data_IF_233816789728
#
_entry.id   IF_233816789728
#
_cell.length_a   1.000
_cell.length_b   1.000
_cell.length_c   1.000
_cell.angle_alpha   90.00
_cell.angle_beta   90.00
_cell.angle_gamma   90.00
#
_symmetry.space_group_name_H-M   'P 1'
#
loop_
_entity.id
_entity.type
_entity.pdbx_description
1 polymer ?
#
# COMPACT_ATOMS: atom_id res chain seq x y z
N UNK A 1 14.32 7.59 25.08
CA UNK A 1 14.55 6.15 23.87
C UNK A 1 13.37 6.73 23.14
N UNK A 2 13.56 6.51 22.44
CA UNK A 2 12.31 6.70 21.38
C UNK A 2 12.21 5.33 20.35
N UNK A 3 11.42 4.11 21.41
CA UNK A 3 10.61 3.52 20.38
C UNK A 3 10.39 3.89 19.03
N UNK A 4 11.05 3.90 18.01
CA UNK A 4 10.38 4.09 16.80
C UNK A 4 9.73 2.73 16.85
N UNK A 5 8.42 2.66 16.97
CA UNK A 5 7.16 1.69 16.32
C UNK A 5 7.43 1.31 14.94
N UNK A 6 7.98 0.24 14.67
CA UNK A 6 7.83 -0.22 13.44
C UNK A 6 6.40 -0.01 12.18
N UNK A 7 6.80 1.10 11.51
CA UNK A 7 5.66 1.55 10.25
C UNK A 7 4.66 -0.09 10.05
N UNK A 8 3.64 0.62 10.01
CA UNK A 8 2.35 -0.42 10.31
C UNK A 8 1.83 0.29 8.82
N UNK A 9 2.10 -0.78 7.76
CA UNK A 9 1.66 -0.86 6.39
C UNK A 9 0.06 -1.63 6.28
N UNK A 10 -0.86 -0.72 5.41
CA UNK A 10 -1.73 -1.71 4.89
C UNK A 10 -1.96 -2.15 3.59
N UNK A 11 -2.03 -3.55 2.94
CA UNK A 11 -1.72 -3.79 2.10
C UNK A 11 -3.22 -3.80 1.60
N UNK A 12 -3.98 -3.16 0.77
CA UNK A 12 -5.20 -3.45 0.40
C UNK A 12 -5.73 -3.91 -0.83
N UNK A 13 -6.29 -5.51 -0.56
CA UNK A 13 -6.28 -6.65 -1.94
C UNK A 13 -7.86 -6.73 -1.66
N UNK A 14 -8.36 -7.84 -2.92
CA UNK A 14 -9.25 -8.28 -3.21
C UNK A 14 -8.53 -9.11 -4.08
N UNK A 15 -10.21 -10.63 -4.35
CA UNK A 15 -9.65 -11.37 -5.48
C UNK A 15 -9.22 -10.81 -6.84
N UNK A 16 -8.27 -11.53 -7.25
CA UNK A 16 -7.44 -11.20 -8.28
C UNK A 16 -6.30 -9.98 -8.54
N UNK A 17 -5.80 -9.75 -6.87
CA UNK A 17 -4.70 -9.00 -6.81
C UNK A 17 -3.74 -9.02 -7.24
N UNK A 18 -2.74 -7.92 -7.95
CA UNK A 18 -1.11 -8.69 -8.40
C UNK A 18 -0.12 -9.10 -7.74
N UNK A 19 -0.30 -10.65 -7.27
CA UNK A 19 0.31 -11.11 -6.20
C UNK A 19 2.00 -11.07 -6.48
N UNK A 20 2.54 -10.81 -7.13
CA UNK A 20 3.87 -10.52 -7.94
C UNK A 20 4.17 -9.48 -7.07
N UNK A 21 3.29 -8.31 -7.62
CA UNK A 21 3.20 -6.86 -6.77
C UNK A 21 3.00 -7.21 -5.08
N UNK A 22 2.36 -7.79 -4.34
CA UNK A 22 1.90 -8.02 -3.29
C UNK A 22 3.29 -8.46 -2.12
N UNK A 23 3.50 -9.43 -2.66
CA UNK A 23 4.96 -10.35 -2.43
C UNK A 23 6.15 -9.90 -2.65
N UNK A 24 6.24 -9.18 -3.44
CA UNK A 24 7.84 -8.12 -3.11
C UNK A 24 7.65 -6.97 -2.40
N UNK A 25 6.37 -6.24 -2.53
CA UNK A 25 6.32 -5.13 -1.57
C UNK A 25 6.57 -5.70 0.00
N UNK A 26 5.64 -6.82 -0.02
CA UNK A 26 5.44 -7.31 1.80
C UNK A 26 6.87 -7.50 2.01
N UNK A 27 7.64 -8.37 1.38
CA UNK A 27 8.69 -8.69 1.89
C UNK A 27 9.66 -7.77 2.22
N UNK A 28 10.03 -6.60 1.09
CA UNK A 28 10.46 -5.58 1.23
C UNK A 28 10.07 -4.71 2.67
N UNK A 29 9.08 -4.25 2.73
CA UNK A 29 8.15 -3.80 3.81
C UNK A 29 8.84 -4.73 5.58
N UNK A 30 8.76 -6.26 5.23
CA UNK A 30 9.41 -6.72 6.76
C UNK A 30 11.13 -6.52 6.47
N UNK A 31 11.36 -6.43 5.68
CA UNK A 31 12.97 -6.48 5.37
C UNK A 31 13.65 -5.53 6.00
N UNK A 32 13.07 -4.22 6.59
CA UNK A 32 13.32 -3.32 6.65
C UNK A 32 12.81 -2.99 7.85
N UNK A 33 11.93 -3.65 8.66
CA UNK A 33 11.65 -4.19 10.02
C UNK A 33 9.75 -3.04 10.07
N UNK A 34 9.21 -3.07 9.07
CA UNK A 34 7.75 -3.08 9.12
C UNK A 34 6.81 -3.81 9.33
N UNK A 35 6.10 -3.64 9.33
CA UNK A 35 4.46 -4.62 9.23
C UNK A 35 3.75 -4.31 8.33
N UNK A 36 3.23 -5.32 7.66
CA UNK A 36 2.25 -5.25 6.84
C UNK A 36 1.48 -6.52 7.05
N UNK A 37 -0.14 -5.74 6.83
CA UNK A 37 -1.33 -6.12 7.22
C UNK A 37 -2.11 -6.04 6.14
N UNK A 38 -2.74 -6.68 5.79
CA UNK A 38 -3.56 -7.64 4.37
C UNK A 38 -5.42 -6.98 4.78
N UNK A 39 -5.46 -6.16 4.37
CA UNK A 39 -6.85 -5.46 4.27
C UNK A 39 -7.38 -5.59 3.16
N UNK A 40 -8.82 -6.40 3.18
CA UNK A 40 -9.63 -6.68 2.13
C UNK A 40 -11.15 -6.55 2.49
N UNK A 41 -11.88 -6.04 1.33
CA UNK A 41 -13.22 -6.69 1.58
C UNK A 41 -13.66 -7.77 1.22
N UNK A 42 -12.96 -8.87 1.01
CA UNK A 42 -12.90 -10.31 1.32
C UNK A 42 -13.52 -10.85 2.35
N UNK A 43 -13.78 -12.10 2.91
CA UNK A 43 -13.97 -12.26 4.10
C UNK A 43 -13.05 -13.03 5.25
N UNK A 44 -12.58 -13.98 4.19
CA UNK A 44 -11.63 -14.56 4.88
C UNK A 44 -10.09 -14.79 4.78
N UNK A 45 -10.60 -14.82 2.92
CA UNK A 45 -9.35 -14.97 2.50
C UNK A 45 -9.18 -14.40 1.13
N UNK A 46 -7.93 -13.54 0.87
CA UNK A 46 -7.94 -13.15 -0.56
C UNK A 46 -6.86 -13.48 -1.87
N UNK A 47 -7.48 -14.36 -3.09
CA UNK A 47 -6.67 -14.97 -3.46
C UNK A 47 -6.05 -14.16 -5.02
N UNK A 48 -4.67 -14.17 -5.06
CA UNK A 48 -3.68 -12.97 -5.37
C UNK A 48 -4.06 -13.84 -7.21
N UNK A 49 -3.55 -13.23 -8.04
CA UNK A 49 -3.58 -13.28 -9.68
C UNK A 49 -1.95 -13.50 -10.12
N UNK A 50 -1.90 -14.46 -10.52
CA UNK A 50 -0.31 -14.30 -11.19
C UNK A 50 0.42 -14.34 -12.32
N UNK A 51 -0.51 -13.42 -13.04
CA UNK A 51 0.22 -12.40 -13.97
C UNK A 51 -0.84 -13.42 -15.27
N UNK A 52 -0.87 -15.16 -15.25
CA UNK A 52 -1.57 -15.97 -16.82
C UNK A 52 -2.64 -16.73 -15.82
N UNK A 53 -2.50 -16.98 -14.23
CA UNK A 53 -3.41 -18.14 -13.62
C UNK A 53 -3.66 -17.51 -12.02
N UNK A 54 -4.73 -17.71 -11.81
CA UNK A 54 -5.21 -18.02 -9.98
C UNK A 54 -3.50 -18.53 -9.02
N UNK A 55 -3.32 -17.51 -8.27
CA UNK A 55 -2.18 -17.87 -7.31
C UNK A 55 -2.72 -18.41 -6.02
N UNK A 56 -1.90 -18.05 -5.02
CA UNK A 56 -2.37 -18.54 -3.44
C UNK A 56 -3.33 -17.57 -2.84
N UNK A 57 -4.04 -18.25 -1.99
CA UNK A 57 -4.66 -17.60 -0.95
C UNK A 57 -3.85 -17.22 -0.24
N UNK A 58 -4.18 -15.78 0.54
CA UNK A 58 -3.33 -14.61 1.74
C UNK A 58 -4.73 -14.71 2.88
N UNK A 59 -4.41 -14.95 3.99
CA UNK A 59 -5.49 -14.73 4.79
C UNK A 59 -5.81 -13.03 4.90
N UNK A 60 -7.27 -12.46 5.54
CA UNK A 60 -7.31 -10.95 5.41
C UNK A 60 -7.40 -10.74 6.92
N UNK A 61 -6.48 -10.31 7.26
CA UNK A 61 -6.13 -9.39 8.86
C UNK A 61 -7.01 -8.34 9.55
N UNK A 62 -7.78 -7.91 8.50
CA UNK A 62 -9.03 -6.92 8.87
C UNK A 62 -9.87 -6.77 7.99
N UNK A 63 -10.91 -6.63 8.02
CA UNK A 63 -11.88 -5.81 7.13
C UNK A 63 -12.19 -4.52 6.69
N UNK A 64 -11.65 -4.28 5.47
CA UNK A 64 -11.75 -3.05 5.04
C UNK A 64 -13.03 -1.90 5.22
N UNK A 65 -13.95 -2.47 5.91
CA UNK A 65 -14.99 -1.55 6.46
C UNK A 65 -14.99 -1.45 7.94
N UNK A 66 -13.76 -2.12 8.67
CA UNK A 66 -13.74 -2.26 10.11
C UNK A 66 -12.53 -1.08 10.37
N UNK A 67 -11.42 -0.59 9.41
CA UNK A 67 -10.22 -0.08 10.01
C UNK A 67 -10.60 1.20 9.01
N UNK A 68 -9.09 2.14 9.67
CA UNK A 68 -9.29 3.80 9.22
C UNK A 68 -7.92 4.14 8.89
N UNK A 69 -7.83 5.28 8.19
CA UNK A 69 -6.26 5.63 7.45
C UNK A 69 -5.53 5.86 8.97
N UNK A 70 -6.20 6.34 10.04
CA UNK A 70 -5.25 7.07 11.08
C UNK A 70 -4.82 5.52 11.77
N UNK A 71 -5.18 4.15 11.84
CA UNK A 71 -4.80 2.94 11.91
C UNK A 71 -3.44 2.67 11.67
N UNK A 72 -2.73 3.13 10.30
CA UNK A 72 -1.54 2.76 9.82
C UNK A 72 -0.85 3.89 9.49
N UNK A 73 0.52 3.64 8.80
CA UNK A 73 1.63 4.67 8.70
C UNK A 73 1.65 4.57 7.07
N UNK A 74 0.95 3.63 6.26
CA UNK A 74 1.21 3.68 4.76
C UNK A 74 0.07 2.73 3.91
N UNK A 75 -0.21 3.25 2.87
CA UNK A 75 -0.99 1.84 2.08
C UNK A 75 -0.33 1.38 0.84
N UNK A 76 -0.38 0.34 0.85
CA UNK A 76 -0.16 -0.46 -0.70
C UNK A 76 -1.43 -0.92 -1.48
N UNK A 77 -1.66 -0.76 -2.59
CA UNK A 77 -2.60 -1.52 -3.45
C UNK A 77 -2.17 -1.96 -4.46
N UNK A 78 -1.98 -3.93 -4.05
CA UNK A 78 -1.53 -4.43 -5.57
C UNK A 78 -2.05 -4.31 -6.40
N UNK A 79 -2.86 -3.57 -7.14
CA UNK A 79 -4.15 -3.65 -7.65
C UNK A 79 -3.54 -4.53 -9.32
N UNK A 80 -5.08 -5.32 -9.35
CA UNK A 80 -5.21 -5.48 -11.00
C UNK A 80 -6.44 -5.29 -11.34
N UNK A 81 -6.76 -5.62 -12.51
CA UNK A 81 -8.10 -5.03 -13.33
C UNK A 81 -9.04 -5.60 -12.23
N UNK A 82 -8.88 -7.05 -12.21
CA UNK A 82 -9.72 -7.64 -11.73
C UNK A 82 -9.69 -7.24 -9.69
N UNK A 83 -9.27 -7.06 -9.26
CA UNK A 83 -9.34 -6.69 -8.00
C UNK A 83 -10.10 -5.54 -7.50
N UNK A 84 -9.51 -4.83 -8.82
CA UNK A 84 -10.05 -3.31 -8.49
C UNK A 84 -11.23 -2.84 -9.12
N UNK A 85 -11.73 -4.18 -9.92
CA UNK A 85 -13.57 -3.61 -9.95
C UNK A 85 -14.21 -4.47 -8.86
N UNK A 86 -13.15 -5.29 -8.22
CA UNK A 86 -14.54 -5.72 -7.29
C UNK A 86 -13.84 -4.54 -5.71
N UNK A 87 -13.26 -3.58 -5.37
CA UNK A 87 -12.97 -2.84 -4.69
C UNK A 87 -13.61 -1.83 -5.45
N UNK A 88 -13.90 -1.15 -6.32
CA UNK A 88 -14.55 -0.31 -6.48
C UNK A 88 -16.27 0.03 -6.40
N UNK A 89 -16.69 -1.53 -6.14
CA UNK A 89 -17.82 -1.52 -5.69
C UNK A 89 -18.46 -1.28 -4.35
N UNK A 90 -17.24 -1.13 -3.53
CA UNK A 90 -17.27 -0.09 -1.89
C UNK A 90 -17.05 0.99 -1.85
N UNK A 91 -17.84 1.45 -1.19
CA UNK A 91 -17.65 3.04 -0.96
C UNK A 91 -15.79 3.35 0.22
N UNK A 92 -15.86 2.14 1.15
CA UNK A 92 -14.56 1.87 1.87
C UNK A 92 -13.29 2.02 0.96
N UNK A 93 -13.39 1.76 0.17
CA UNK A 93 -12.09 1.84 -0.83
C UNK A 93 -11.49 3.05 -1.06
N UNK A 94 -13.02 4.14 -1.36
CA UNK A 94 -12.63 5.38 -1.31
C UNK A 94 -12.35 6.62 -0.46
N UNK A 95 -13.06 5.77 0.79
CA UNK A 95 -12.57 6.46 1.64
C UNK A 95 -11.22 6.46 2.61
N UNK A 96 -10.95 5.01 2.55
CA UNK A 96 -9.45 4.52 2.73
C UNK A 96 -8.59 5.16 2.22
N UNK A 97 -8.33 5.28 0.52
CA UNK A 97 -7.34 5.83 -0.13
C UNK A 97 -7.60 7.05 0.00
N UNK A 98 -8.63 8.14 0.07
CA UNK A 98 -8.45 9.41 0.36
C UNK A 98 -8.00 9.89 2.00
N UNK A 99 -8.08 9.26 2.60
CA UNK A 99 -8.16 9.03 4.31
C UNK A 99 -6.07 9.24 4.01
N UNK A 100 -5.85 8.49 3.64
CA UNK A 100 -4.30 8.37 3.31
C UNK A 100 -3.23 9.28 2.96
N UNK A 101 -3.73 9.97 1.69
CA UNK A 101 -3.80 11.10 0.72
C UNK A 101 -4.34 12.18 1.42
N UNK A 102 -5.38 12.44 2.12
CA UNK A 102 -5.38 13.79 3.01
C UNK A 102 -4.61 13.95 4.26
N UNK A 103 -4.20 12.80 4.89
CA UNK A 103 -3.62 12.92 6.18
C UNK A 103 -1.59 12.95 5.58
N UNK A 104 -1.65 12.79 4.26
CA UNK A 104 -0.07 12.99 3.76
C UNK A 104 0.66 11.81 3.89
N UNK A 105 0.17 10.49 4.38
CA UNK A 105 1.03 9.36 4.40
C UNK A 105 1.40 8.81 2.79
N UNK A 106 2.21 7.69 3.02
CA UNK A 106 2.59 7.32 1.43
C UNK A 106 1.61 6.45 0.92
N UNK A 107 1.42 6.34 -0.31
CA UNK A 107 0.41 5.49 -0.78
C UNK A 107 1.24 5.16 -2.16
N UNK A 108 1.47 3.56 -2.35
CA UNK A 108 1.65 3.05 -3.28
C UNK A 108 1.09 2.22 -4.28
N UNK A 109 0.58 2.78 -5.45
CA UNK A 109 -0.78 2.11 -6.39
C UNK A 109 0.05 1.49 -7.45
N UNK A 110 -0.20 0.38 -7.66
CA UNK A 110 0.49 -0.88 -8.72
C UNK A 110 -0.66 -1.17 -10.07
N UNK A 111 -0.50 -1.12 -11.04
CA UNK A 111 -0.77 -1.77 -11.82
C UNK A 111 -1.78 -0.95 -12.85
N UNK A 112 -0.81 0.37 -13.09
CA UNK A 112 -1.09 1.10 -13.69
C UNK A 112 -2.57 2.42 -13.53
N UNK A 113 -2.13 3.57 -13.68
CA UNK A 113 -3.37 5.19 -12.74
C UNK A 113 -4.72 4.76 -13.37
N UNK A 114 -4.73 4.02 -14.69
CA UNK A 114 -5.81 3.89 -14.90
C UNK A 114 -7.16 2.81 -14.57
N UNK A 115 -6.21 2.36 -13.45
CA UNK A 115 -7.31 1.15 -12.68
C UNK A 115 -7.61 1.78 -11.66
N UNK A 116 -7.42 3.16 -11.40
CA UNK A 116 -7.81 4.00 -9.78
C UNK A 116 -8.45 5.21 -10.32
N UNK A 117 -8.28 5.81 -11.35
CA UNK A 117 -8.80 7.22 -12.18
C UNK A 117 -10.69 7.55 -11.60
N UNK A 118 -10.91 6.98 -12.23
CA UNK A 118 -12.55 6.55 -12.54
C UNK A 118 -13.46 6.44 -11.07
N UNK A 119 -12.89 5.47 -10.65
CA UNK A 119 -13.46 5.05 -9.38
C UNK A 119 -13.22 5.36 -7.51
N UNK A 120 -12.09 5.18 -7.60
CA UNK A 120 -11.41 5.58 -6.10
C UNK A 120 -10.34 6.91 -6.11
N UNK A 121 -9.73 7.32 -6.79
CA UNK A 121 -9.33 8.43 -6.69
C UNK A 121 -10.07 9.67 -6.48
N UNK A 122 -9.83 10.43 -6.25
CA UNK A 122 -10.73 12.34 -6.06
C UNK A 122 -9.32 12.96 -7.33
N UNK A 123 -10.49 14.08 -7.61
CA UNK A 123 -9.68 14.84 -8.77
C UNK A 123 -8.34 15.61 -7.73
N UNK A 124 -8.87 16.15 -6.80
CA UNK A 124 -8.25 16.91 -5.88
C UNK A 124 -7.56 16.00 -4.97
N UNK A 125 -7.21 14.95 -5.14
CA UNK A 125 -5.85 14.11 -4.50
C UNK A 125 -4.58 15.13 -4.51
N UNK A 126 -3.91 15.30 -3.55
CA UNK A 126 -2.30 15.38 -3.41
C UNK A 126 -1.39 14.54 -3.92
N UNK A 127 -0.69 14.54 -5.05
CA UNK A 127 0.33 13.84 -6.02
C UNK A 127 1.40 13.76 -5.27
N UNK A 128 1.78 14.33 -4.14
CA UNK A 128 3.00 14.62 -3.58
C UNK A 128 3.79 12.70 -2.76
N UNK A 129 2.62 12.44 -2.35
CA UNK A 129 2.36 11.21 -1.20
C UNK A 129 2.14 9.68 -2.15
N UNK A 130 1.95 10.30 -3.28
CA UNK A 130 1.11 9.03 -3.83
C UNK A 130 2.09 7.95 -4.84
N UNK A 131 2.63 7.33 -4.84
CA UNK A 131 3.91 6.24 -5.65
C UNK A 131 2.75 5.50 -6.73
N UNK A 132 2.84 5.25 -8.27
CA UNK A 132 2.22 4.87 -9.12
C UNK A 132 3.37 4.32 -9.90
N UNK A 133 2.69 2.91 -9.94
CA UNK A 133 3.99 1.91 -11.51
C UNK A 133 3.21 2.20 -12.36
N UNK A 134 3.67 1.89 -13.71
CA UNK A 134 2.56 1.46 -15.01
C UNK A 134 2.49 -0.15 -14.78
N UNK A 135 1.26 -0.44 -15.48
CA UNK A 135 0.97 -1.65 -15.85
C UNK A 135 2.38 -2.07 -16.25
N UNK A 136 2.64 -3.38 -16.54
CA UNK A 136 3.99 -4.46 -17.29
C UNK A 136 5.00 -3.65 -17.62
N UNK A 137 5.52 -3.09 -16.33
CA UNK A 137 6.71 -2.05 -16.34
C UNK A 137 7.45 -2.27 -15.28
N UNK A 138 7.82 -3.48 -15.00
CA UNK A 138 9.15 -3.39 -14.03
C UNK A 138 10.01 -2.68 -13.23
N UNK A 139 10.56 -1.84 -14.69
CA UNK A 139 11.78 -0.90 -14.15
C UNK A 139 10.09 0.16 -13.45
N UNK A 140 9.00 0.53 -13.82
CA UNK A 140 8.59 1.60 -12.85
C UNK A 140 7.36 1.21 -11.67
N UNK A 141 7.61 -0.17 -11.60
CA UNK A 141 7.23 -0.40 -10.32
C UNK A 141 7.98 -0.70 -9.12
N UNK A 142 9.82 -0.91 -9.82
CA UNK A 142 10.70 -0.91 -8.95
C UNK A 142 10.69 0.38 -8.22
N UNK A 143 10.74 1.63 -9.16
CA UNK A 143 11.20 3.16 -8.78
C UNK A 143 10.31 3.64 -7.78
N UNK A 144 8.74 3.14 -8.09
CA UNK A 144 7.55 3.59 -7.30
C UNK A 144 8.14 3.17 -6.29
N UNK A 145 8.23 1.55 -5.97
CA UNK A 145 8.34 0.82 -4.60
C UNK A 145 9.63 1.65 -3.98
N UNK A 146 10.87 1.83 -4.84
CA UNK A 146 11.68 2.19 -4.30
C UNK A 146 11.31 3.31 -3.42
N UNK A 147 11.22 4.45 -3.95
CA UNK A 147 10.75 6.11 -3.33
C UNK A 147 9.63 5.81 -2.32
N UNK A 148 8.92 4.77 -2.32
CA UNK A 148 7.87 4.77 -1.52
C UNK A 148 8.08 4.40 -0.03
N UNK A 149 8.95 3.25 -0.09
CA UNK A 149 10.03 2.88 1.20
C UNK A 149 10.81 3.75 1.72
N UNK A 150 11.40 4.43 0.25
CA UNK A 150 12.66 5.55 1.21
C UNK A 150 11.22 6.53 1.65
N UNK A 151 10.34 7.30 1.47
CA UNK A 151 9.26 8.21 1.80
C UNK A 151 9.24 7.10 3.16
N UNK A 152 8.27 5.99 3.50
CA UNK A 152 7.78 5.33 4.52
C UNK A 152 9.05 5.23 6.14
N UNK A 153 10.46 4.94 5.62
CA UNK A 153 11.38 4.74 6.53
C UNK A 153 12.35 5.86 6.97
N UNK A 154 12.20 7.00 5.68
CA UNK A 154 13.05 7.74 6.05
C UNK A 154 12.94 8.74 6.92
N UNK A 155 11.81 8.80 7.50
CA UNK A 155 11.23 9.33 8.92
C UNK A 155 11.91 9.17 9.89
N UNK A 156 11.49 7.59 10.08
CA UNK A 156 12.44 7.45 11.09
C UNK A 156 14.29 7.56 11.45
N UNK A 157 14.86 7.40 10.11
CA UNK A 157 16.09 7.49 9.82
C UNK A 157 16.88 9.26 10.31
N UNK A 158 15.97 10.14 9.64
CA UNK A 158 15.96 11.76 10.19
C UNK A 158 16.15 11.77 11.43
N UNK A 159 15.02 11.51 11.99
CA UNK A 159 15.21 11.61 13.60
C UNK A 159 16.14 10.96 14.40
N UNK A 160 16.62 9.21 14.10
CA UNK A 160 17.95 9.14 14.62
C UNK A 160 19.22 9.84 14.64
N UNK A 161 19.21 10.34 12.86
CA UNK A 161 20.23 11.19 12.31
C UNK A 161 20.49 12.50 13.70
N UNK A 162 19.22 13.21 13.89
CA UNK A 162 19.34 14.69 14.45
C UNK A 162 19.54 14.17 15.79
N UNK A 163 19.19 13.05 16.60
CA UNK A 163 19.64 12.83 17.73
C UNK A 163 21.17 12.41 18.15
N UNK A 164 21.09 11.80 16.85
CA UNK A 164 22.63 11.49 16.72
C UNK A 164 23.62 12.46 16.90
N UNK A 165 23.18 13.38 16.30
CA UNK A 165 24.08 14.63 16.24
C UNK A 165 23.71 15.31 17.45
N UNK A 166 22.91 15.71 18.15
CA UNK A 166 22.71 16.22 19.19
C UNK A 166 23.43 15.52 20.57
N UNK A 167 23.81 14.33 20.71
CA UNK A 167 24.29 13.72 21.29
C UNK A 167 25.91 13.84 20.94
N UNK A 168 26.60 14.40 19.27
CA UNK A 168 27.56 14.33 19.97
C UNK A 168 28.31 16.18 20.01
#
# INVERSE_FOLDING_TARGET
MTQTSSPKVAMLVANGFDEIAFTTVQKLILKQGGVAQVISSETAMANGWAGNAWGCFYPVDAQLNTILAYDFDALVVPGDKRSMERLSKTAHTKRIIDGFIASGKPVLLTGGMDIYTDTVLSEDASVETVYVSEADNTESFQTATVNFLASLFKESDTTDEDNAREAA
#
